data_IF_095865938906
#
_entry.id   IF_095865938906
#
_cell.length_a   1.000
_cell.length_b   1.000
_cell.length_c   1.000
_cell.angle_alpha   90.00
_cell.angle_beta   90.00
_cell.angle_gamma   90.00
#
_symmetry.space_group_name_H-M   'P 1'
#
loop_
_entity.id
_entity.type
_entity.pdbx_description
1 polymer ?
#
# COMPACT_ATOMS: atom_id res chain seq x y z
N UNK A 1 19.24 -46.96 -46.40
CA UNK A 1 19.10 -46.35 -45.52
C UNK A 1 18.14 -44.95 -45.52
N UNK A 2 17.48 -44.91 -45.03
CA UNK A 2 16.09 -43.69 -45.07
C UNK A 2 16.67 -42.05 -45.34
N UNK A 3 16.26 -41.35 -46.50
CA UNK A 3 16.34 -40.22 -46.57
C UNK A 3 15.40 -39.21 -45.08
N UNK A 4 15.68 -38.84 -44.02
CA UNK A 4 14.20 -38.30 -43.06
C UNK A 4 14.80 -37.12 -43.82
N UNK A 5 13.23 -36.51 -43.78
CA UNK A 5 12.62 -34.89 -44.57
C UNK A 5 13.10 -33.59 -43.32
N UNK A 6 13.75 -32.81 -43.41
CA UNK A 6 13.51 -31.63 -42.97
C UNK A 6 12.59 -31.10 -43.07
N UNK A 7 12.02 -30.28 -41.86
CA UNK A 7 10.89 -29.85 -41.17
C UNK A 7 10.95 -28.62 -40.21
N UNK A 8 10.70 -27.57 -41.24
CA UNK A 8 11.12 -26.30 -40.41
C UNK A 8 10.22 -25.97 -39.52
N UNK A 9 10.03 -25.68 -38.20
CA UNK A 9 9.11 -25.10 -37.31
C UNK A 9 9.14 -24.01 -37.37
N UNK A 10 8.33 -22.91 -37.28
CA UNK A 10 8.39 -21.58 -36.83
C UNK A 10 8.65 -21.32 -35.80
N UNK A 11 9.82 -20.16 -35.18
CA UNK A 11 10.31 -19.95 -34.03
C UNK A 11 9.17 -19.26 -33.73
N UNK A 12 8.80 -19.54 -32.44
CA UNK A 12 8.27 -19.38 -31.51
C UNK A 12 8.63 -17.55 -30.93
N UNK A 13 8.46 -16.46 -31.64
CA UNK A 13 8.74 -15.26 -30.79
C UNK A 13 8.20 -14.71 -29.14
N UNK A 14 9.06 -15.39 -28.97
CA UNK A 14 9.11 -15.40 -27.29
C UNK A 14 8.89 -13.90 -27.25
N UNK A 15 8.38 -13.33 -26.81
CA UNK A 15 7.80 -12.17 -26.04
C UNK A 15 8.69 -11.72 -25.34
N UNK A 16 10.09 -11.25 -25.53
CA UNK A 16 11.20 -11.16 -24.37
C UNK A 16 10.77 -9.46 -23.63
N UNK A 17 10.10 -9.93 -22.47
CA UNK A 17 9.75 -9.15 -21.34
C UNK A 17 11.33 -8.48 -20.96
N UNK A 18 11.58 -7.51 -21.55
CA UNK A 18 12.11 -6.55 -20.86
C UNK A 18 11.77 -6.63 -19.22
N UNK A 19 13.21 -6.96 -18.74
CA UNK A 19 12.53 -6.77 -17.58
C UNK A 19 12.33 -5.32 -16.77
N UNK A 20 10.68 -5.03 -16.54
CA UNK A 20 10.66 -3.66 -16.22
C UNK A 20 11.03 -3.48 -15.00
N UNK A 21 11.84 -2.61 -15.19
CA UNK A 21 12.69 -2.22 -13.87
C UNK A 21 11.36 -1.96 -12.86
N UNK A 22 11.30 -2.85 -12.33
CA UNK A 22 9.95 -2.12 -11.54
C UNK A 22 10.34 -1.47 -10.11
N UNK A 23 10.03 -0.10 -10.57
CA UNK A 23 10.47 0.63 -9.31
C UNK A 23 10.17 0.92 -8.54
N UNK A 24 10.88 0.59 -7.37
CA UNK A 24 10.79 0.37 -6.32
C UNK A 24 10.89 1.69 -4.95
N UNK A 25 8.91 2.14 -4.77
CA UNK A 25 9.63 3.77 -3.76
C UNK A 25 10.73 2.88 -2.57
N UNK A 26 11.17 4.32 -2.74
CA UNK A 26 12.61 4.29 -1.63
C UNK A 26 11.90 4.68 -0.25
N UNK A 27 12.62 4.36 1.04
CA UNK A 27 11.92 4.87 2.03
C UNK A 27 11.59 6.82 2.02
N UNK A 28 12.78 7.31 1.41
CA UNK A 28 12.78 8.67 1.58
C UNK A 28 11.36 9.16 0.53
N UNK A 29 10.96 8.32 -0.37
CA UNK A 29 10.12 8.87 -0.99
C UNK A 29 8.97 8.30 0.04
N UNK A 30 8.66 7.44 0.16
CA UNK A 30 7.27 6.78 0.98
C UNK A 30 7.47 8.12 2.17
N UNK A 31 8.44 8.68 3.09
CA UNK A 31 8.49 9.22 3.94
C UNK A 31 7.65 10.77 3.78
N UNK A 32 8.01 11.27 2.54
CA UNK A 32 8.02 12.60 1.91
C UNK A 32 6.66 12.58 1.60
N UNK A 33 6.05 11.27 0.94
CA UNK A 33 4.83 10.84 0.63
C UNK A 33 3.88 11.11 1.93
N UNK A 34 4.42 10.43 2.92
CA UNK A 34 3.94 10.66 4.10
C UNK A 34 3.38 12.32 4.66
N UNK A 35 4.39 12.78 4.36
CA UNK A 35 4.58 14.13 5.06
C UNK A 35 3.74 15.18 3.85
N UNK A 36 3.66 15.12 2.41
CA UNK A 36 2.77 14.84 1.71
C UNK A 36 1.28 15.08 2.08
N UNK A 37 0.90 14.03 2.64
CA UNK A 37 -0.38 13.52 3.06
C UNK A 37 -1.02 14.59 3.96
N UNK A 38 0.16 14.67 5.09
CA UNK A 38 -0.21 15.44 6.38
C UNK A 38 -0.26 16.65 6.28
N UNK A 39 0.55 17.39 5.35
CA UNK A 39 0.05 19.45 4.99
C UNK A 39 -0.80 19.29 4.24
N UNK A 40 -1.57 17.94 3.61
CA UNK A 40 -2.63 18.24 2.85
C UNK A 40 -4.10 18.46 3.81
N UNK A 41 -3.85 17.09 4.98
CA UNK A 41 -4.61 17.48 5.94
C UNK A 41 -4.57 18.87 6.73
N UNK A 42 -3.19 19.39 7.17
CA UNK A 42 -3.58 20.51 7.79
C UNK A 42 -4.23 21.97 6.95
N UNK A 43 -4.16 21.91 5.29
CA UNK A 43 -3.90 23.06 4.30
C UNK A 43 -5.70 22.64 3.88
N UNK A 44 -6.66 21.63 4.38
CA UNK A 44 -7.85 21.81 4.49
C UNK A 44 -8.37 20.99 3.22
N UNK A 45 -7.43 20.28 2.71
CA UNK A 45 -7.67 18.95 1.74
C UNK A 45 -8.61 18.39 1.99
N UNK A 46 -9.15 17.93 3.17
CA UNK A 46 -9.93 17.02 3.54
C UNK A 46 -11.47 17.99 3.18
N UNK A 47 -12.51 16.92 3.16
CA UNK A 47 -13.88 17.36 3.09
C UNK A 47 -14.55 17.37 4.36
N UNK A 48 -15.75 17.66 4.74
CA UNK A 48 -16.55 17.35 6.19
C UNK A 48 -16.74 16.38 5.83
N UNK A 49 -16.41 14.93 5.34
CA UNK A 49 -17.09 13.53 5.19
C UNK A 49 -15.34 12.81 5.56
N UNK A 50 -14.81 13.79 6.02
CA UNK A 50 -12.84 13.20 6.05
C UNK A 50 -12.35 12.87 4.70
N UNK A 51 -12.92 12.54 3.69
CA UNK A 51 -12.06 12.31 2.30
C UNK A 51 -11.15 13.56 1.96
N UNK A 52 -10.07 12.79 0.93
CA UNK A 52 -9.50 14.00 0.39
C UNK A 52 -10.45 14.50 -0.81
N UNK A 53 -10.41 15.84 -1.30
CA UNK A 53 -10.72 16.49 -2.16
C UNK A 53 -10.51 16.20 -3.76
N UNK A 54 -11.26 16.04 -4.79
CA UNK A 54 -10.87 16.01 -5.97
C UNK A 54 -9.00 16.48 -6.18
N UNK A 55 -8.45 15.72 -7.10
CA UNK A 55 -7.15 16.78 -7.22
C UNK A 55 -6.12 16.24 -6.14
N UNK A 56 -6.12 15.81 -5.32
CA UNK A 56 -5.07 15.86 -4.30
C UNK A 56 -4.49 14.48 -4.94
N UNK A 57 -4.33 13.54 -5.52
CA UNK A 57 -3.33 12.90 -6.10
C UNK A 57 -2.13 14.10 -6.90
N UNK A 58 -2.96 14.76 -7.85
CA UNK A 58 -2.18 15.78 -8.05
C UNK A 58 -1.14 16.60 -7.29
N UNK A 59 -1.80 17.24 -5.96
CA UNK A 59 -0.73 17.97 -5.08
C UNK A 59 -0.16 17.02 -4.66
N UNK A 60 0.08 15.93 -4.51
CA UNK A 60 1.57 15.22 -4.06
C UNK A 60 2.31 14.65 -4.99
N UNK A 61 2.07 14.44 -6.03
CA UNK A 61 2.61 14.56 -7.51
C UNK A 61 3.84 15.92 -7.39
N UNK A 62 2.93 17.34 -7.07
CA UNK A 62 3.62 18.36 -7.32
C UNK A 62 4.81 18.13 -6.06
N UNK A 63 4.16 18.14 -5.17
CA UNK A 63 4.88 18.03 -3.46
C UNK A 63 5.84 17.11 -3.91
N UNK A 64 5.92 15.72 -4.44
CA UNK A 64 6.43 14.79 -4.30
C UNK A 64 7.88 15.01 -5.38
N UNK A 65 7.85 15.89 -6.53
CA UNK A 65 8.11 16.64 -7.80
C UNK A 65 9.09 17.41 -7.08
N UNK A 66 8.76 18.43 -6.45
CA UNK A 66 9.62 19.48 -5.65
C UNK A 66 10.64 19.10 -4.88
N UNK A 67 10.44 17.86 -4.38
CA UNK A 67 11.31 17.46 -3.66
C UNK A 67 12.41 15.81 -3.71
N UNK A 68 11.92 15.42 -4.86
CA UNK A 68 12.57 14.26 -5.61
C UNK A 68 12.33 15.05 -6.91
N UNK A 69 13.05 15.60 -7.53
CA UNK A 69 12.73 16.38 -9.37
C UNK A 69 12.91 14.91 -10.22
N UNK A 70 14.33 14.27 -9.87
CA UNK A 70 14.41 13.16 -10.37
C UNK A 70 13.62 11.53 -10.27
N UNK A 71 12.73 11.67 -9.39
CA UNK A 71 12.09 10.63 -9.34
C UNK A 71 11.05 10.20 -9.77
N UNK A 72 10.65 10.82 -11.06
CA UNK A 72 9.80 10.92 -11.54
C UNK A 72 7.92 10.27 -11.63
N UNK A 73 7.81 10.63 -10.36
CA UNK A 73 6.60 9.97 -9.44
C UNK A 73 5.16 10.18 -10.11
N UNK A 74 4.36 10.16 -10.55
CA UNK A 74 3.34 10.43 -11.33
C UNK A 74 1.95 10.07 -10.10
N UNK A 75 1.18 11.26 -10.01
CA UNK A 75 -0.74 11.06 -9.61
C UNK A 75 -0.60 9.97 -9.44
N UNK A 76 -1.03 9.60 -10.88
CA UNK A 76 -1.14 8.36 -11.79
C UNK A 76 -0.10 7.43 -12.75
N UNK A 77 0.19 6.41 -12.65
CA UNK A 77 -0.53 5.54 -11.91
C UNK A 77 0.23 5.15 -10.39
N UNK A 78 1.46 6.31 -10.11
CA UNK A 78 2.05 5.43 -8.88
C UNK A 78 1.73 6.03 -7.57
N UNK A 79 1.22 7.07 -7.54
CA UNK A 79 0.23 7.48 -5.71
C UNK A 79 -0.31 7.03 -5.60
N UNK A 80 -1.31 6.61 -6.88
CA UNK A 80 -2.71 5.94 -6.50
C UNK A 80 -2.51 4.32 -6.22
N UNK A 81 -1.45 3.76 -6.84
CA UNK A 81 -1.21 2.44 -6.49
C UNK A 81 -0.79 2.29 -4.84
N UNK A 82 0.07 2.98 -4.82
CA UNK A 82 0.92 3.68 -3.34
C UNK A 82 0.00 3.33 -2.66
N UNK A 83 -1.20 4.79 -2.80
CA UNK A 83 -2.25 5.25 -1.49
C UNK A 83 -3.16 3.39 -1.16
N UNK A 84 -3.60 3.51 -2.63
CA UNK A 84 -4.52 1.76 -2.02
C UNK A 84 -3.65 0.72 -1.52
N UNK A 85 -2.05 0.61 -1.92
CA UNK A 85 -1.71 -0.39 -1.01
C UNK A 85 -1.73 0.07 0.96
N UNK A 86 -1.40 1.29 0.90
CA UNK A 86 -0.93 1.68 2.61
C UNK A 86 -2.38 1.56 2.58
N UNK A 87 -3.50 2.02 2.59
CA UNK A 87 -4.89 1.59 2.96
C UNK A 87 -5.39 0.50 3.60
N UNK A 88 -4.96 -0.62 2.45
CA UNK A 88 -5.25 -2.16 2.51
C UNK A 88 -4.50 -2.19 3.59
N UNK A 89 -2.88 -2.10 3.68
CA UNK A 89 -2.14 -2.63 4.70
C UNK A 89 -2.88 -1.98 6.24
N UNK A 90 -3.36 -0.66 6.26
CA UNK A 90 -3.58 0.27 7.88
C UNK A 90 -5.20 -0.87 7.73
N UNK A 91 -5.99 -0.89 7.57
CA UNK A 91 -7.31 -1.80 7.48
C UNK A 91 -6.85 -2.95 8.24
N UNK A 92 -6.02 -3.75 7.76
CA UNK A 92 -5.57 -4.56 8.14
C UNK A 92 -4.83 -4.93 9.55
N UNK A 93 -3.72 -3.95 9.86
CA UNK A 93 -3.30 -3.91 11.10
C UNK A 93 -4.30 -3.01 12.02
N UNK A 94 -5.24 -2.35 11.23
CA UNK A 94 -6.38 -1.77 12.46
C UNK A 94 -7.44 -2.85 12.80
N UNK A 95 -7.51 -3.51 11.94
CA UNK A 95 -8.35 -5.33 12.45
C UNK A 95 -7.59 -5.93 13.36
N UNK A 96 -6.30 -6.02 12.99
CA UNK A 96 -5.63 -6.63 14.01
C UNK A 96 -5.25 -6.36 15.29
N UNK A 97 -5.48 -5.39 15.41
CA UNK A 97 -5.45 -4.15 17.13
C UNK A 97 -6.58 -4.68 17.59
N UNK A 98 -7.69 -4.61 16.97
CA UNK A 98 -8.65 -4.88 17.66
C UNK A 98 -9.07 -6.51 18.11
N UNK A 99 -8.11 -7.24 18.17
CA UNK A 99 -8.28 -8.93 18.70
C UNK A 99 -7.50 -9.27 19.65
N UNK A 100 -8.21 -9.86 20.72
CA UNK A 100 -7.02 -10.55 21.33
C UNK A 100 -6.15 -11.76 21.30
N UNK A 101 -4.92 -11.18 21.55
CA UNK A 101 -4.15 -12.03 21.80
C UNK A 101 -3.00 -11.32 20.46
N UNK A 102 -3.53 -10.31 19.65
CA UNK A 102 -2.35 -9.68 18.50
C UNK A 102 -2.34 -8.32 19.15
N UNK A 103 -0.90 -7.90 18.56
CA UNK A 103 -1.12 -6.38 19.02
C UNK A 103 -0.34 -5.81 18.28
N UNK A 104 0.27 -4.31 18.15
CA UNK A 104 1.27 -3.58 17.26
C UNK A 104 2.46 -2.97 18.12
N UNK A 105 3.48 -3.10 18.13
CA UNK A 105 4.45 -2.79 18.61
C UNK A 105 4.62 -1.37 17.66
N UNK A 106 5.12 0.27 18.19
CA UNK A 106 5.17 0.95 17.58
C UNK A 106 6.62 1.08 17.57
N UNK A 107 6.92 0.56 18.30
CA UNK A 107 8.44 1.54 18.37
C UNK A 107 9.28 0.71 17.97
N UNK A 108 8.90 -0.84 16.97
CA UNK A 108 9.91 -1.56 15.93
C UNK A 108 8.95 -1.75 14.59
N UNK A 109 7.44 -1.13 14.70
CA UNK A 109 6.54 -1.15 13.53
C UNK A 109 6.33 -2.93 13.41
N UNK A 110 6.45 -3.88 14.37
CA UNK A 110 6.21 -5.26 14.36
C UNK A 110 4.92 -5.57 14.52
N UNK A 111 4.21 -6.13 14.80
CA UNK A 111 3.30 -7.42 15.14
C UNK A 111 3.44 -8.11 16.14
N UNK A 112 2.53 -7.94 17.04
CA UNK A 112 2.45 -8.75 18.42
C UNK A 112 1.81 -9.80 18.26
N UNK A 113 2.12 -11.21 18.67
CA UNK A 113 1.90 -12.50 18.27
C UNK A 113 1.75 -13.00 19.66
N UNK A 114 0.90 -13.00 20.58
CA UNK A 114 0.66 -13.57 22.02
C UNK A 114 0.47 -14.90 21.85
N UNK A 115 -0.83 -15.19 21.24
CA UNK A 115 -1.30 -16.61 20.84
C UNK A 115 -1.24 -16.76 19.43
N UNK A 116 -0.50 -18.12 18.96
CA UNK A 116 -0.56 -18.38 17.28
C UNK A 116 -1.90 -18.89 16.74
N UNK A 117 -2.97 -19.08 17.71
CA UNK A 117 -4.30 -19.80 17.64
C UNK A 117 -5.06 -18.43 17.14
N UNK A 118 -4.89 -17.41 17.99
CA UNK A 118 -5.80 -16.07 17.66
C UNK A 118 -5.28 -15.66 16.43
N UNK A 119 -3.55 -15.87 15.60
CA UNK A 119 -3.30 -15.55 14.33
C UNK A 119 -3.47 -16.36 13.46
N UNK A 120 -3.80 -17.60 13.64
CA UNK A 120 -4.35 -18.31 12.47
C UNK A 120 -5.98 -18.23 12.39
N UNK A 121 -6.58 -17.87 13.28
CA UNK A 121 -7.77 -17.28 13.15
C UNK A 121 -8.32 -16.18 12.56
N UNK A 122 -7.77 -14.71 12.82
CA UNK A 122 -7.02 -13.81 12.15
C UNK A 122 -6.88 -13.80 10.54
N UNK A 123 -6.21 -14.95 10.02
CA UNK A 123 -5.97 -15.18 8.83
C UNK A 123 -6.80 -15.79 7.98
N UNK A 124 -7.83 -16.32 8.92
CA UNK A 124 -9.24 -17.11 8.16
C UNK A 124 -9.73 -16.33 7.57
N UNK A 125 -9.99 -14.70 8.72
CA UNK A 125 -10.80 -13.67 8.22
C UNK A 125 -10.31 -12.56 7.28
N UNK A 126 -8.49 -12.40 7.70
CA UNK A 126 -7.78 -11.79 6.56
C UNK A 126 -6.80 -12.71 5.79
N UNK A 127 -6.99 -13.16 4.70
CA UNK A 127 -5.88 -14.12 4.13
C UNK A 127 -4.79 -13.19 3.63
N UNK A 128 -4.84 -11.87 3.34
CA UNK A 128 -3.93 -10.87 3.02
C UNK A 128 -3.33 -10.61 3.48
N UNK A 129 -3.51 -10.70 4.93
CA UNK A 129 -2.47 -10.16 6.15
C UNK A 129 -1.18 -11.71 6.17
N UNK A 130 -1.41 -12.69 5.76
CA UNK A 130 -0.61 -13.62 5.92
C UNK A 130 0.90 -13.13 5.49
N UNK A 131 1.44 -12.42 5.00
CA UNK A 131 2.86 -12.01 5.27
C UNK A 131 3.00 -10.74 5.69
N UNK A 132 2.27 -9.96 6.36
CA UNK A 132 2.73 -8.99 7.06
C UNK A 132 3.44 -9.29 8.49
N UNK A 133 3.32 -9.62 9.53
CA UNK A 133 3.69 -10.88 10.35
C UNK A 133 5.41 -10.67 10.22
N UNK A 134 5.56 -10.48 8.96
CA UNK A 134 7.23 -11.06 8.66
C UNK A 134 7.93 -9.81 8.04
N UNK A 135 7.08 -8.81 7.82
CA UNK A 135 7.11 -7.38 7.54
C UNK A 135 7.34 -6.20 8.77
N UNK A 136 7.82 -5.11 8.67
CA UNK A 136 7.90 -3.81 9.68
C UNK A 136 6.59 -2.98 9.03
N UNK A 137 6.02 -2.33 9.82
CA UNK A 137 5.21 -1.30 9.17
C UNK A 137 5.65 0.35 10.18
N UNK A 138 6.62 0.93 9.73
CA UNK A 138 6.74 2.01 10.83
C UNK A 138 5.92 3.06 10.33
N UNK A 139 5.31 3.56 9.71
CA UNK A 139 4.82 4.35 9.30
C UNK A 139 3.02 3.90 9.63
N UNK A 140 2.98 3.10 10.19
CA UNK A 140 1.54 2.64 10.96
C UNK A 140 0.47 3.77 11.86
N UNK A 141 1.48 4.55 12.67
CA UNK A 141 1.58 5.60 13.81
C UNK A 141 0.70 6.58 12.60
N UNK A 142 1.66 7.10 11.89
CA UNK A 142 1.02 7.92 10.45
C UNK A 142 0.21 7.93 10.16
N UNK A 143 -0.19 6.57 9.48
CA UNK A 143 -1.54 6.09 8.85
C UNK A 143 -2.83 5.78 9.96
N UNK A 144 -2.66 6.10 11.19
CA UNK A 144 -3.46 6.29 12.07
C UNK A 144 -4.19 7.69 12.15
N UNK A 145 -2.90 8.95 11.97
CA UNK A 145 -3.38 9.92 11.95
C UNK A 145 -3.90 10.42 10.81
N UNK A 146 -3.49 9.76 9.69
CA UNK A 146 -4.46 10.32 8.13
C UNK A 146 -5.72 9.61 7.97
N UNK A 147 -5.63 8.19 7.89
CA UNK A 147 -6.74 6.91 7.63
C UNK A 147 -7.55 7.15 8.99
N UNK A 148 -7.02 7.15 10.36
CA UNK A 148 -7.77 6.94 11.33
C UNK A 148 -9.20 7.64 11.25
N UNK A 149 -9.11 8.96 10.69
CA UNK A 149 -10.36 10.05 10.83
C UNK A 149 -11.52 9.58 9.84
N UNK A 150 -10.86 8.71 8.23
CA UNK A 150 -11.28 8.40 7.09
C UNK A 150 -12.48 7.44 7.68
N UNK A 151 -12.29 6.08 8.53
CA UNK A 151 -12.75 4.84 8.54
C UNK A 151 -13.71 5.02 10.05
N UNK A 152 -13.74 6.08 10.41
CA UNK A 152 -15.23 6.04 11.32
C UNK A 152 -16.42 6.80 10.40
N UNK A 153 -16.55 7.03 9.49
CA UNK A 153 -18.01 7.64 8.65
C UNK A 153 -17.55 6.36 7.12
N UNK A 154 -16.79 6.06 6.75
CA UNK A 154 -16.93 4.99 5.69
C UNK A 154 -17.96 3.65 6.34
N UNK A 155 -17.79 3.25 7.74
CA UNK A 155 -18.37 2.07 8.17
C UNK A 155 -19.84 2.93 8.47
N UNK A 156 -19.90 4.29 8.60
CA UNK A 156 -22.10 4.50 8.63
C UNK A 156 -22.58 4.39 7.31
N UNK A 157 -21.83 4.29 6.39
CA UNK A 157 -22.51 4.17 4.69
C UNK A 157 -22.65 2.65 4.35
N UNK A 158 -22.53 1.57 5.02
CA UNK A 158 -22.39 -0.04 4.58
C UNK A 158 -23.77 -0.45 5.77
N UNK A 159 -24.46 0.74 6.07
CA UNK A 159 -25.39 -0.07 6.98
C UNK A 159 -26.82 0.74 6.40
N UNK A 160 -27.05 -0.23 5.21
CA UNK A 160 -28.23 0.23 4.19
C UNK A 160 -29.08 -0.85 3.82
#
# INVERSE_FOLDING_TARGET
MEIQKSSMQPAKRSRRSTPSTQRTWTPTEESTLINGLKELCVNGWRADNGTFRPGYLMELEHYLRERHPESGLKSEPHVNSKLKFWKRSYASLSLLKGRNGLGFQYSDGTIIIDDPKEWDKFLKDEPGASNMNTKKWPLFADWEEIFGKDRQLENMQKGH
#
